data_IF_610823687345
#
_entry.id   IF_610823687345
#
_cell.length_a   1.000
_cell.length_b   1.000
_cell.length_c   1.000
_cell.angle_alpha   90.00
_cell.angle_beta   90.00
_cell.angle_gamma   90.00
#
_symmetry.space_group_name_H-M   'P 1'
#
loop_
_entity.id
_entity.type
_entity.pdbx_description
1 polymer ?
#
# COMPACT_ATOMS: atom_id res chain seq x y z
N UNK A 1 -8.43 26.24 -5.68
CA UNK A 1 -9.05 25.53 -6.68
C UNK A 1 -10.21 24.79 -5.93
N UNK A 2 -9.97 23.93 -4.48
CA UNK A 2 -11.46 23.58 -3.99
C UNK A 2 -12.90 24.28 -3.78
N UNK A 3 -13.08 25.74 -4.32
CA UNK A 3 -14.19 26.27 -3.99
C UNK A 3 -14.98 26.44 -5.20
N UNK A 4 -13.82 26.85 -6.44
CA UNK A 4 -14.30 26.91 -8.41
C UNK A 4 -14.82 25.36 -8.53
N UNK A 5 -14.27 24.15 -8.20
CA UNK A 5 -14.65 22.70 -7.97
C UNK A 5 -16.01 22.23 -7.67
N UNK A 6 -16.17 22.87 -5.97
CA UNK A 6 -17.37 22.82 -5.55
C UNK A 6 -18.84 23.13 -6.34
N UNK A 7 -18.41 24.55 -6.85
CA UNK A 7 -19.10 25.64 -7.34
C UNK A 7 -20.00 25.21 -8.72
N UNK A 8 -19.27 24.43 -9.12
CA UNK A 8 -18.97 23.35 -10.19
C UNK A 8 -19.85 22.29 -10.72
N UNK A 9 -19.61 21.84 -9.15
CA UNK A 9 -20.18 20.29 -8.81
C UNK A 9 -20.93 20.46 -8.62
N UNK A 10 -22.37 21.36 -7.71
CA UNK A 10 -23.65 22.30 -7.65
C UNK A 10 -24.21 22.86 -8.51
N UNK A 11 -23.25 22.91 -10.39
CA UNK A 11 -24.50 23.70 -10.90
C UNK A 11 -24.52 22.34 -11.92
N UNK A 12 -23.37 21.43 -12.12
CA UNK A 12 -23.69 19.90 -13.34
C UNK A 12 -23.49 19.10 -12.13
N UNK A 13 -24.90 18.23 -11.29
CA UNK A 13 -24.74 16.81 -10.91
C UNK A 13 -23.71 15.64 -11.72
N UNK A 14 -23.41 15.91 -12.41
CA UNK A 14 -22.77 14.96 -13.77
C UNK A 14 -21.53 15.03 -13.32
N UNK A 15 -21.11 16.23 -12.88
CA UNK A 15 -20.21 16.22 -12.84
C UNK A 15 -19.03 15.94 -10.89
N UNK A 16 -18.29 14.80 -10.46
CA UNK A 16 -18.18 14.40 -9.78
C UNK A 16 -16.48 14.90 -9.61
N UNK A 17 -16.05 15.51 -8.15
CA UNK A 17 -14.93 15.44 -7.87
C UNK A 17 -14.19 14.89 -6.68
N UNK A 18 -13.33 13.87 -7.17
CA UNK A 18 -12.73 13.01 -5.55
C UNK A 18 -11.43 13.80 -5.64
N UNK A 19 -10.56 13.81 -4.58
CA UNK A 19 -9.53 14.03 -4.19
C UNK A 19 -8.92 12.58 -3.70
N UNK A 20 -8.06 11.99 -4.70
CA UNK A 20 -7.38 11.11 -4.49
C UNK A 20 -6.08 11.02 -2.76
N UNK A 21 -6.31 9.99 -1.77
CA UNK A 21 -5.56 10.41 -0.64
C UNK A 21 -4.33 9.78 -0.79
N UNK A 22 -3.82 8.69 -1.73
CA UNK A 22 -2.46 8.53 -2.01
C UNK A 22 -1.60 8.71 -2.71
N UNK A 23 -2.17 9.64 -3.96
CA UNK A 23 -2.20 10.40 -4.65
C UNK A 23 -1.74 12.32 -4.46
N UNK A 24 -2.56 12.41 -3.72
CA UNK A 24 -3.21 14.09 -2.90
C UNK A 24 -3.79 14.59 -4.80
N UNK A 25 -3.85 14.17 -5.88
CA UNK A 25 -4.41 14.59 -7.03
C UNK A 25 -5.77 14.67 -6.35
N UNK A 26 -6.37 15.41 -7.46
CA UNK A 26 -7.77 16.29 -7.69
C UNK A 26 -8.24 15.64 -8.35
N UNK A 27 -9.25 14.45 -8.81
CA UNK A 27 -9.81 13.23 -9.57
C UNK A 27 -11.02 13.78 -10.29
N UNK A 28 -11.12 14.71 -11.46
CA UNK A 28 -12.04 14.72 -11.84
C UNK A 28 -13.06 13.91 -13.13
N UNK A 29 -14.38 13.79 -12.72
CA UNK A 29 -15.35 12.87 -13.70
C UNK A 29 -16.23 13.09 -14.30
N UNK A 30 -16.21 13.15 -15.51
CA UNK A 30 -17.69 13.74 -16.13
C UNK A 30 -17.93 12.48 -17.14
N UNK A 31 -18.93 12.58 -17.80
CA UNK A 31 -19.48 11.88 -18.77
C UNK A 31 -19.10 11.92 -20.55
N UNK A 32 -17.85 12.70 -20.71
CA UNK A 32 -17.07 12.42 -21.46
C UNK A 32 -16.08 13.53 -21.66
N UNK A 33 -15.20 13.70 -22.73
CA UNK A 33 -13.61 14.10 -23.03
C UNK A 33 -14.40 15.66 -23.22
N UNK A 34 -14.91 15.93 -23.88
CA UNK A 34 -15.93 16.98 -24.47
C UNK A 34 -16.66 18.30 -23.28
N UNK A 35 -17.07 17.04 -22.53
CA UNK A 35 -17.64 17.65 -21.00
C UNK A 35 -16.36 18.02 -20.14
N UNK A 36 -15.29 17.19 -19.75
CA UNK A 36 -14.08 17.85 -18.98
C UNK A 36 -13.11 18.69 -19.51
N UNK A 37 -13.02 19.15 -21.11
CA UNK A 37 -12.77 20.44 -21.55
C UNK A 37 -12.96 21.51 -21.82
N UNK A 38 -14.65 21.55 -21.51
CA UNK A 38 -15.81 22.78 -21.44
C UNK A 38 -15.57 23.05 -19.80
N UNK A 39 -15.23 22.27 -18.99
CA UNK A 39 -15.14 22.29 -17.73
C UNK A 39 -13.94 23.06 -17.12
N UNK A 40 -12.34 22.82 -18.00
CA UNK A 40 -11.36 23.17 -17.75
C UNK A 40 -11.47 24.65 -18.58
N UNK A 41 -12.05 25.25 -19.05
CA UNK A 41 -11.91 26.56 -20.20
C UNK A 41 -13.22 27.05 -19.23
N UNK A 42 -14.16 26.74 -18.19
CA UNK A 42 -15.01 27.71 -17.81
C UNK A 42 -14.24 28.11 -16.77
N UNK A 43 -13.30 26.79 -16.14
CA UNK A 43 -12.05 27.10 -14.63
C UNK A 43 -11.68 28.73 -15.35
N UNK A 44 -10.73 28.19 -16.35
CA UNK A 44 -9.86 29.42 -16.31
C UNK A 44 -10.17 30.74 -16.65
N UNK A 45 -11.45 30.29 -17.15
CA UNK A 45 -12.40 32.09 -17.29
C UNK A 45 -12.85 32.61 -16.33
N UNK A 46 -13.84 31.67 -15.93
CA UNK A 46 -14.92 32.40 -14.52
C UNK A 46 -14.09 32.42 -13.42
N UNK A 47 -13.06 31.58 -13.27
CA UNK A 47 -12.34 31.53 -11.61
C UNK A 47 -10.78 31.54 -11.78
N UNK A 48 -10.31 31.85 -13.04
CA UNK A 48 -8.64 32.70 -13.57
C UNK A 48 -7.51 31.36 -12.79
N UNK A 49 -8.66 30.37 -12.68
CA UNK A 49 -7.64 28.86 -12.29
C UNK A 49 -6.48 28.15 -13.20
N UNK A 50 -5.57 28.62 -13.61
CA UNK A 50 -4.96 27.45 -14.68
C UNK A 50 -4.56 26.00 -13.59
N UNK A 51 -5.00 24.70 -14.47
CA UNK A 51 -4.98 23.36 -13.99
C UNK A 51 -4.24 22.56 -14.86
N UNK A 52 -2.86 22.11 -14.42
CA UNK A 52 -2.29 21.00 -15.85
C UNK A 52 -3.16 19.98 -15.50
N UNK A 53 -3.59 19.17 -16.80
CA UNK A 53 -4.20 17.77 -17.25
C UNK A 53 -3.16 16.98 -17.43
N UNK A 54 -3.72 15.80 -16.77
CA UNK A 54 -3.19 14.31 -16.67
C UNK A 54 -3.64 13.35 -16.43
N UNK A 55 -2.97 12.38 -16.62
CA UNK A 55 -4.02 10.77 -16.54
C UNK A 55 -3.78 11.02 -15.15
N UNK A 56 -4.52 10.33 -14.99
CA UNK A 56 -4.86 9.91 -13.49
C UNK A 56 -3.26 8.71 -12.74
N UNK A 57 -3.01 9.28 -11.83
CA UNK A 57 -1.56 8.09 -10.76
C UNK A 57 -2.62 6.96 -10.79
N UNK A 58 -2.04 5.13 -11.69
CA UNK A 58 -2.62 4.36 -11.23
C UNK A 58 -1.89 4.26 -9.85
N UNK A 59 -2.37 3.63 -8.97
CA UNK A 59 -2.74 3.27 -7.88
C UNK A 59 -1.83 1.38 -7.89
N UNK A 60 -0.40 1.39 -8.17
CA UNK A 60 0.46 0.21 -8.19
C UNK A 60 0.15 -0.04 -6.35
N UNK A 61 0.56 -1.50 -6.35
CA UNK A 61 0.57 -2.64 -5.00
C UNK A 61 2.15 -3.07 -5.19
N UNK A 62 2.75 -3.48 -4.22
CA UNK A 62 3.94 -4.92 -4.18
C UNK A 62 3.22 -5.78 -3.90
N UNK A 63 3.99 -7.44 -4.12
CA UNK A 63 3.31 -8.00 -3.35
C UNK A 63 4.80 -9.11 -3.62
N UNK A 64 5.33 -10.06 -2.89
CA UNK A 64 6.34 -11.03 -2.83
C UNK A 64 5.55 -12.10 -3.81
N UNK A 65 6.66 -13.13 -4.90
CA UNK A 65 6.31 -14.01 -5.58
C UNK A 65 7.42 -15.73 -4.81
N UNK A 66 7.81 -15.56 -3.56
CA UNK A 66 8.82 -16.42 -3.24
C UNK A 66 8.75 -16.29 -1.78
N UNK A 67 8.51 -17.65 -1.20
CA UNK A 67 8.54 -17.42 0.26
C UNK A 67 10.22 -17.61 0.45
N UNK A 68 10.25 -16.62 1.74
CA UNK A 68 11.83 -16.63 2.36
C UNK A 68 11.53 -16.48 4.08
N UNK A 69 12.54 -16.88 4.07
CA UNK A 69 12.88 -16.37 5.82
C UNK A 69 13.76 -15.72 5.90
N UNK A 70 13.73 -14.66 7.05
CA UNK A 70 14.68 -13.35 7.30
C UNK A 70 14.33 -13.62 8.91
N UNK A 71 16.21 -13.12 9.12
CA UNK A 71 16.42 -13.42 10.44
C UNK A 71 16.79 -11.43 10.40
N UNK A 72 16.83 -10.92 11.58
CA UNK A 72 17.13 -9.86 12.02
C UNK A 72 17.26 -9.25 13.69
N UNK A 73 18.73 -9.24 13.81
CA UNK A 73 19.16 -9.13 14.97
C UNK A 73 19.56 -7.36 15.36
N UNK A 74 18.31 -6.53 15.83
CA UNK A 74 18.87 -5.67 16.31
C UNK A 74 19.43 -5.36 18.20
N UNK A 75 20.73 -4.97 18.16
CA UNK A 75 21.36 -4.67 19.18
C UNK A 75 22.20 -3.73 19.38
N UNK A 76 21.30 -2.61 19.94
CA UNK A 76 22.33 -1.07 20.18
C UNK A 76 23.03 -0.98 21.11
N UNK A 77 23.71 -0.99 21.79
CA UNK A 77 24.40 -0.17 22.99
C UNK A 77 24.75 1.60 23.46
N UNK A 78 23.82 2.12 23.36
CA UNK A 78 24.10 3.50 23.50
C UNK A 78 24.35 4.08 25.38
N UNK A 79 25.59 3.35 25.99
CA UNK A 79 25.94 4.37 26.85
C UNK A 79 24.82 4.06 28.07
N UNK A 80 23.59 3.94 27.98
CA UNK A 80 22.15 3.76 28.87
C UNK A 80 21.22 2.51 28.44
N UNK A 81 20.25 2.03 28.90
CA UNK A 81 19.38 1.06 28.19
C UNK A 81 19.60 0.71 26.91
N UNK A 82 20.02 -0.62 26.76
CA UNK A 82 20.02 -1.43 25.64
C UNK A 82 18.77 -1.80 24.62
N UNK A 83 19.42 -1.74 23.88
CA UNK A 83 18.09 -2.51 23.25
C UNK A 83 18.39 -3.63 22.19
N UNK A 84 17.73 -4.29 22.66
CA UNK A 84 17.63 -5.65 22.35
C UNK A 84 16.66 -6.14 22.02
N UNK A 85 16.47 -6.97 20.26
CA UNK A 85 15.18 -7.53 19.57
C UNK A 85 16.02 -8.49 18.71
N UNK A 86 15.51 -9.71 18.71
CA UNK A 86 15.79 -10.69 17.78
C UNK A 86 14.95 -11.19 17.25
N UNK A 87 14.09 -11.33 16.11
CA UNK A 87 13.16 -11.37 15.18
C UNK A 87 13.40 -12.05 14.10
N UNK A 88 12.52 -13.77 13.67
CA UNK A 88 12.91 -14.38 12.86
C UNK A 88 11.41 -14.78 12.01
N UNK A 89 11.44 -14.10 11.18
CA UNK A 89 9.94 -14.31 10.29
C UNK A 89 10.11 -14.95 9.19
N UNK A 90 8.88 -15.74 8.87
CA UNK A 90 8.90 -16.18 7.22
C UNK A 90 7.59 -15.61 6.61
N UNK A 91 8.07 -15.22 5.37
CA UNK A 91 6.90 -14.55 4.77
C UNK A 91 6.65 -15.42 3.46
N UNK A 92 5.58 -15.51 3.33
CA UNK A 92 5.13 -16.53 2.28
C UNK A 92 3.96 -15.59 0.94
N UNK A 93 3.71 -15.40 0.01
CA UNK A 93 2.83 -14.68 -0.77
C UNK A 93 1.93 -15.68 -0.75
N UNK A 94 0.59 -14.79 -0.94
CA UNK A 94 -1.16 -15.04 -0.45
C UNK A 94 -1.24 -15.22 -2.07
N UNK A 95 -2.83 -15.69 -2.06
CA UNK A 95 -3.28 -15.52 -3.56
C UNK A 95 -3.83 -14.03 -3.71
N UNK A 96 -3.66 -13.61 -5.01
CA UNK A 96 -4.25 -12.17 -5.34
C UNK A 96 -5.75 -11.93 -5.75
N UNK A 97 -5.87 -10.61 -3.94
CA UNK A 97 -7.05 -10.51 -3.83
C UNK A 97 -7.71 -10.90 -2.16
N UNK A 98 -7.36 -11.73 -1.63
CA UNK A 98 -7.53 -12.07 -0.19
C UNK A 98 -7.05 -11.12 1.07
N UNK A 99 -6.85 -11.27 1.97
CA UNK A 99 -7.05 -10.35 3.13
C UNK A 99 -6.07 -9.19 3.37
N UNK A 100 -5.17 -9.15 2.31
CA UNK A 100 -4.05 -8.05 1.73
C UNK A 100 -2.93 -8.34 2.59
N UNK A 101 -2.83 -9.11 4.15
CA UNK A 101 -1.51 -9.27 5.29
C UNK A 101 -2.47 -10.25 6.22
N UNK A 102 -1.83 -11.30 6.46
CA UNK A 102 -1.85 -12.10 7.70
C UNK A 102 -1.10 -12.77 8.25
N UNK A 103 -1.11 -12.26 9.69
CA UNK A 103 -0.06 -12.17 10.94
C UNK A 103 -0.21 -13.95 11.63
N UNK A 104 0.64 -14.13 11.75
CA UNK A 104 0.63 -16.03 12.14
C UNK A 104 2.02 -15.77 13.74
N UNK A 105 1.27 -16.00 15.02
CA UNK A 105 2.35 -16.39 15.73
C UNK A 105 2.49 -17.41 15.87
N UNK A 106 3.62 -17.95 15.58
CA UNK A 106 4.08 -19.77 15.65
C UNK A 106 5.39 -19.98 16.48
N UNK A 107 5.38 -18.98 17.64
CA UNK A 107 6.62 -18.45 19.02
C UNK A 107 6.06 -19.97 19.16
N UNK A 108 7.30 -21.26 19.63
CA UNK A 108 6.94 -22.29 20.64
C UNK A 108 7.94 -21.88 21.75
N UNK A 109 7.86 -21.84 22.92
CA UNK A 109 8.56 -22.17 24.24
C UNK A 109 8.68 -20.97 24.93
N UNK A 110 7.64 -19.84 24.47
CA UNK A 110 7.84 -18.16 25.19
C UNK A 110 9.00 -17.64 25.57
N UNK A 111 9.94 -17.87 23.90
CA UNK A 111 11.44 -16.99 23.75
C UNK A 111 10.86 -15.62 23.15
N UNK A 112 9.58 -14.95 23.17
CA UNK A 112 9.14 -13.83 22.87
C UNK A 112 7.80 -13.62 23.79
N UNK A 113 8.47 -12.81 25.02
CA UNK A 113 7.00 -12.33 26.17
C UNK A 113 6.04 -12.00 24.91
N UNK A 114 4.87 -12.91 25.34
CA UNK A 114 3.55 -12.21 24.64
C UNK A 114 3.29 -11.09 24.33
N UNK A 115 3.62 -9.80 25.51
CA UNK A 115 3.74 -8.48 25.09
C UNK A 115 4.27 -8.06 24.33
N UNK A 116 5.32 -8.79 24.14
CA UNK A 116 5.92 -7.93 22.24
C UNK A 116 5.03 -8.57 21.27
N UNK A 117 4.72 -9.31 21.25
CA UNK A 117 4.27 -9.68 19.81
C UNK A 117 3.17 -8.76 19.11
N UNK A 118 2.54 -8.04 19.80
CA UNK A 118 1.81 -6.66 18.94
C UNK A 118 3.00 -5.58 18.51
N UNK A 119 3.88 -5.40 19.42
CA UNK A 119 5.28 -4.63 19.12
C UNK A 119 5.55 -5.03 17.66
N UNK A 120 6.13 -6.19 17.13
CA UNK A 120 6.39 -7.37 16.33
C UNK A 120 5.43 -6.96 15.07
N UNK A 121 4.21 -7.25 15.06
CA UNK A 121 3.31 -6.88 14.65
C UNK A 121 2.69 -5.54 13.77
N UNK A 122 2.93 -4.38 14.78
CA UNK A 122 2.79 -3.08 14.26
C UNK A 122 4.30 -2.60 13.79
N UNK A 123 5.24 -3.31 13.88
CA UNK A 123 6.44 -2.97 13.15
C UNK A 123 6.40 -3.56 11.46
N UNK A 124 5.70 -4.29 11.79
CA UNK A 124 5.71 -5.34 10.12
C UNK A 124 4.35 -4.61 9.47
N UNK A 125 3.45 -4.39 9.88
CA UNK A 125 2.19 -2.76 9.24
C UNK A 125 2.59 -1.79 8.95
N UNK A 126 3.82 -0.97 9.69
CA UNK A 126 4.22 -0.04 9.19
C UNK A 126 5.21 0.05 7.98
N UNK A 127 5.90 -0.78 8.11
CA UNK A 127 6.15 -1.47 6.76
C UNK A 127 5.81 -1.57 5.88
N UNK A 128 4.80 -2.54 5.93
CA UNK A 128 3.62 -2.40 4.60
C UNK A 128 3.16 -1.37 4.09
N UNK A 129 3.33 -0.28 4.38
CA UNK A 129 3.31 1.04 3.59
C UNK A 129 4.15 1.41 2.99
N UNK A 130 5.03 1.27 3.00
CA UNK A 130 6.65 1.44 2.28
C UNK A 130 7.06 0.14 1.88
N UNK A 131 6.47 0.00 0.38
CA UNK A 131 7.42 -1.04 -0.41
C UNK A 131 8.87 -0.45 -0.85
N UNK A 132 9.95 -1.85 -1.29
CA UNK A 132 10.83 -1.58 -1.56
C UNK A 132 11.41 -0.97 -2.82
N UNK A 133 10.23 -1.48 -3.88
CA UNK A 133 10.61 -0.93 -5.24
C UNK A 133 10.32 0.27 -5.63
N UNK A 134 8.93 0.66 -5.50
CA UNK A 134 8.68 2.24 -5.78
C UNK A 134 8.14 2.93 -4.78
N UNK A 135 7.60 2.25 -3.30
CA UNK A 135 7.50 2.88 -2.17
C UNK A 135 6.16 2.49 -2.24
N UNK A 136 5.42 1.63 -2.55
CA UNK A 136 3.85 1.36 -2.76
C UNK A 136 3.71 0.26 -1.91
N UNK A 137 2.23 0.56 -1.21
CA UNK A 137 1.62 -0.26 -0.22
C UNK A 137 1.83 -1.90 -0.63
N UNK A 138 2.31 -2.38 0.16
CA UNK A 138 2.83 -4.23 -0.03
C UNK A 138 1.39 -5.05 0.33
N UNK A 139 0.68 -5.72 -0.59
CA UNK A 139 -0.41 -6.44 -0.45
C UNK A 139 0.12 -8.06 -0.61
N UNK A 140 -1.27 -8.64 -0.21
CA UNK A 140 -1.05 -9.93 -0.13
C UNK A 140 0.38 -11.12 0.57
N UNK A 141 0.57 -10.63 1.74
CA UNK A 141 1.60 -11.31 2.39
C UNK A 141 0.96 -11.72 3.38
N UNK A 142 1.90 -13.46 4.06
CA UNK A 142 1.50 -13.72 4.95
C UNK A 142 2.86 -13.83 5.56
N UNK A 143 2.49 -13.38 6.77
CA UNK A 143 3.96 -13.51 7.96
C UNK A 143 4.31 -14.52 9.17
N UNK A 144 4.41 -15.28 9.25
CA UNK A 144 4.99 -16.55 10.18
C UNK A 144 5.96 -15.99 10.87
N UNK A 145 5.93 -15.76 12.36
CA UNK A 145 6.75 -15.62 13.39
C UNK A 145 7.30 -16.63 14.39
N UNK A 146 8.37 -17.27 13.25
CA UNK A 146 8.82 -18.66 13.60
C UNK A 146 9.39 -18.67 15.29
N UNK A 147 10.47 -17.43 15.32
CA UNK A 147 11.13 -17.97 16.36
C UNK A 147 12.05 -16.70 16.50
N UNK A 148 12.54 -16.05 18.10
CA UNK A 148 12.79 -15.06 18.22
C UNK A 148 13.66 -14.96 19.02
N UNK A 149 14.57 -13.64 19.85
CA UNK A 149 15.29 -14.24 21.09
C UNK A 149 15.05 -12.87 21.63
N UNK A 150 14.86 -12.79 23.00
CA UNK A 150 14.90 -11.17 23.79
C UNK A 150 16.18 -11.46 25.18
N UNK A 151 16.06 -10.43 25.53
CA UNK A 151 17.30 -10.35 26.54
C UNK A 151 16.24 -9.25 28.07
N UNK A 152 16.55 -9.90 29.09
CA UNK A 152 15.61 -9.48 29.93
C UNK A 152 15.65 -7.97 30.32
N UNK A 153 17.05 -7.40 30.11
CA UNK A 153 17.38 -6.26 31.19
C UNK A 153 17.49 -5.05 30.21
N UNK A 154 17.40 -5.84 28.53
CA UNK A 154 18.28 -4.87 27.32
C UNK A 154 16.69 -4.77 26.20
N UNK A 155 16.14 -5.85 26.30
CA UNK A 155 14.96 -6.04 25.52
C UNK A 155 13.79 -5.05 25.71
N UNK A 156 13.52 -4.06 24.52
CA UNK A 156 11.93 -3.60 24.55
C UNK A 156 11.43 -3.54 23.48
N UNK A 157 10.32 -2.75 23.70
CA UNK A 157 9.11 -2.70 22.15
C UNK A 157 9.57 -2.31 21.32
N UNK A 158 10.02 -1.17 21.25
CA UNK A 158 10.74 -0.21 19.66
C UNK A 158 12.01 -1.44 19.56
N UNK A 159 12.34 -2.17 20.17
CA UNK A 159 13.83 -2.75 19.50
C UNK A 159 13.02 -3.88 18.97
N UNK A 160 11.98 -4.43 19.73
CA UNK A 160 11.59 -5.60 18.16
C UNK A 160 10.38 -5.00 17.20
N UNK A 161 10.12 -3.62 17.30
CA UNK A 161 9.38 -2.90 16.22
C UNK A 161 10.31 -2.57 15.35
N UNK A 162 11.25 -2.18 15.85
CA UNK A 162 12.63 -2.03 14.69
C UNK A 162 13.43 -3.00 14.15
N UNK A 163 13.50 -4.41 14.52
CA UNK A 163 14.02 -5.52 13.91
C UNK A 163 12.76 -6.22 13.09
N UNK A 164 11.57 -6.43 13.56
CA UNK A 164 10.76 -6.56 13.07
C UNK A 164 10.68 -5.80 11.60
N UNK A 165 10.62 -4.35 11.16
CA UNK A 165 10.76 -3.55 10.00
C UNK A 165 11.88 -4.20 9.20
N UNK A 166 13.06 -4.59 10.10
CA UNK A 166 14.52 -4.46 9.18
C UNK A 166 14.36 -5.88 8.70
N UNK A 167 13.61 -7.07 9.50
CA UNK A 167 13.42 -8.46 9.03
C UNK A 167 12.60 -8.31 7.90
N UNK A 168 11.55 -7.49 7.63
CA UNK A 168 10.13 -7.56 6.33
C UNK A 168 11.35 -6.91 5.57
N UNK A 169 11.75 -6.10 5.57
CA UNK A 169 12.45 -5.08 4.89
C UNK A 169 13.82 -6.02 3.93
N UNK A 170 14.50 -6.77 4.41
CA UNK A 170 15.48 -7.80 3.89
C UNK A 170 14.73 -9.20 3.45
N UNK A 171 13.99 -9.44 4.57
CA UNK A 171 12.56 -10.94 3.54
C UNK A 171 12.53 -9.90 1.60
N UNK A 172 11.46 -8.91 1.88
CA UNK A 172 10.68 -8.44 0.79
C UNK A 172 11.94 -8.47 -0.26
N UNK A 173 13.23 -8.15 0.09
CA UNK A 173 14.34 -8.29 -0.89
C UNK A 173 14.73 -9.13 -2.03
N UNK A 174 14.73 -10.24 -0.87
CA UNK A 174 15.09 -11.50 -1.42
C UNK A 174 13.59 -12.42 -1.89
N UNK A 175 12.67 -11.98 -1.40
CA UNK A 175 11.50 -12.76 -1.98
C UNK A 175 10.82 -12.19 -3.51
N UNK A 176 11.61 -11.87 -4.18
CA UNK A 176 11.46 -11.56 -5.33
C UNK A 176 10.12 -10.52 -5.82
N UNK A 177 10.66 -9.35 -5.46
CA UNK A 177 9.20 -8.67 -5.20
C UNK A 177 8.61 -8.06 -6.65
N UNK A 178 7.39 -8.39 -6.37
CA UNK A 178 6.49 -7.93 -8.14
C UNK A 178 5.69 -6.13 -7.84
N UNK A 179 5.39 -5.89 -8.63
CA UNK A 179 4.27 -4.42 -8.91
C UNK A 179 2.55 -5.33 -9.52
N UNK A 180 1.98 -5.52 -8.72
CA UNK A 180 0.91 -4.98 -8.82
C UNK A 180 -0.05 -4.66 -9.85
N UNK A 181 -1.03 -4.45 -10.80
CA UNK A 181 -1.90 -2.95 -11.10
C UNK A 181 -3.05 -3.55 -11.21
N UNK A 182 -3.75 -2.22 -11.17
CA UNK A 182 -5.53 -2.57 -10.82
C UNK A 182 -6.09 -3.29 -11.98
N UNK A 183 -6.50 -4.58 -12.36
CA UNK A 183 -7.28 -5.26 -13.27
C UNK A 183 -9.07 -4.90 -13.02
N UNK A 184 -9.36 -3.72 -13.66
CA UNK A 184 -10.77 -3.25 -13.66
C UNK A 184 -11.45 -4.49 -14.90
N UNK A 185 -13.09 -5.10 -14.00
CA UNK A 185 -13.91 -5.50 -14.55
C UNK A 185 -14.58 -4.41 -15.36
N UNK A 186 -14.52 -4.18 -17.08
CA UNK A 186 -15.61 -3.41 -17.33
C UNK A 186 -16.65 -4.11 -18.49
N UNK A 187 -17.75 -3.92 -18.07
CA UNK A 187 -19.10 -4.07 -19.03
C UNK A 187 -19.05 -3.22 -20.41
N UNK A 188 -19.35 -3.24 -21.12
CA UNK A 188 -19.76 -2.96 -22.59
C UNK A 188 -21.13 -3.31 -23.18
N UNK A 189 -21.85 -2.54 -23.30
CA UNK A 189 -23.34 -2.33 -23.52
C UNK A 189 -23.29 -2.25 -25.52
N UNK A 190 -23.13 -3.21 -26.62
CA UNK A 190 -23.21 -2.70 -27.50
C UNK A 190 -24.22 -3.21 -28.59
N UNK A 191 -24.67 -2.65 -29.68
CA UNK A 191 -25.67 -3.28 -30.66
C UNK A 191 -24.65 -4.50 -31.00
N UNK A 192 -25.32 -5.78 -31.99
CA UNK A 192 -25.18 -6.88 -32.17
C UNK A 192 -23.65 -6.47 -33.38
N UNK A 193 -23.89 -5.58 -34.27
CA UNK A 193 -23.71 -5.21 -35.20
C UNK A 193 -22.00 -4.57 -34.66
N UNK A 194 -21.87 -3.71 -33.74
CA UNK A 194 -20.30 -3.52 -33.70
C UNK A 194 -19.81 -4.14 -32.22
N UNK A 195 -20.42 -5.58 -32.33
CA UNK A 195 -19.73 -6.83 -31.16
C UNK A 195 -18.53 -6.75 -31.47
N UNK A 196 -18.62 -7.24 -32.92
CA UNK A 196 -17.06 -7.31 -33.25
C UNK A 196 -15.82 -6.37 -33.14
N UNK A 197 -16.07 -5.43 -33.66
CA UNK A 197 -14.90 -4.50 -33.32
C UNK A 197 -14.96 -4.01 -31.93
N UNK A 198 -15.89 -3.72 -31.00
CA UNK A 198 -15.82 -3.69 -28.98
C UNK A 198 -15.10 -4.99 -28.46
N UNK A 199 -14.99 -6.45 -29.02
CA UNK A 199 -14.22 -7.51 -28.72
C UNK A 199 -12.96 -7.52 -28.85
N UNK A 200 -12.46 -6.66 -30.13
CA UNK A 200 -11.69 -6.75 -30.55
C UNK A 200 -10.05 -7.01 -29.86
N UNK A 201 -9.72 -8.27 -29.92
CA UNK A 201 -8.24 -9.11 -29.95
C UNK A 201 -6.97 -8.21 -30.78
#
# INVERSE_FOLDING_TARGET
>A
MGIALNRLAKEDPSFRVRTDEESGQTIISGMGELHLEIIVDRMKREFGVEANIGAPQVAYRETIRKAVKAEYKHAKQSGGKGQYGHVVIEMEPMEPGGEGYEFIDEIKGGVIPREFIPSVDKGIRDTLSNGIVAGYPVVDVRIRLVFGSYHDVDSSQLAFELAASQAFKEGMRQASPALLEPIMAVEVETPEEYMGDVMGT
#
